data_IF_718995864146
#
_entry.id   IF_718995864146
#
_cell.length_a   1.000
_cell.length_b   1.000
_cell.length_c   1.000
_cell.angle_alpha   90.00
_cell.angle_beta   90.00
_cell.angle_gamma   90.00
#
_symmetry.space_group_name_H-M   'P 1'
#
loop_
_entity.id
_entity.type
_entity.pdbx_description
1 polymer ?
#
# COMPACT_ATOMS: atom_id res chain seq x y z
N UNK A 1 -14.52 3.25 -11.28
CA UNK A 1 -12.98 4.09 -10.61
C UNK A 1 -12.04 4.54 -11.70
N UNK A 2 -11.19 5.70 -11.44
CA UNK A 2 -10.40 5.52 -12.58
C UNK A 2 -9.32 5.54 -11.70
N UNK A 3 -7.73 5.00 -12.28
CA UNK A 3 -6.65 4.50 -11.72
C UNK A 3 -5.71 4.70 -13.23
N UNK A 4 -5.95 5.25 -14.27
CA UNK A 4 -5.21 5.68 -15.21
C UNK A 4 -4.05 6.59 -15.09
N UNK A 5 -4.07 7.67 -13.82
CA UNK A 5 -3.16 8.39 -13.61
C UNK A 5 -1.91 7.96 -13.42
N UNK A 6 -2.24 6.40 -12.70
CA UNK A 6 -1.37 5.35 -11.95
C UNK A 6 -0.88 4.89 -13.03
N UNK A 7 -1.07 4.47 -14.39
CA UNK A 7 -1.06 3.60 -15.09
C UNK A 7 -1.41 2.58 -15.39
N UNK A 8 -2.67 2.27 -14.95
CA UNK A 8 -3.73 1.02 -14.26
C UNK A 8 -4.78 0.86 -14.96
N UNK A 9 -5.24 -0.10 -15.64
CA UNK A 9 -6.23 0.08 -17.07
C UNK A 9 -7.10 -1.37 -16.46
N UNK A 10 -6.72 -1.84 -15.48
CA UNK A 10 -7.39 -3.09 -14.97
C UNK A 10 -8.98 -2.94 -14.94
N UNK A 11 -9.81 -4.11 -15.76
CA UNK A 11 -11.24 -3.60 -15.83
C UNK A 11 -11.71 -4.48 -15.04
N UNK A 12 -11.73 -5.23 -13.64
CA UNK A 12 -12.31 -5.46 -12.33
C UNK A 12 -11.48 -5.14 -11.18
N UNK A 13 -12.46 -3.96 -10.54
CA UNK A 13 -11.82 -2.98 -9.54
C UNK A 13 -12.74 -3.51 -8.64
N UNK A 14 -12.42 -3.71 -7.71
CA UNK A 14 -13.41 -4.49 -6.47
C UNK A 14 -12.80 -3.63 -5.20
N UNK A 15 -13.93 -2.36 -4.11
CA UNK A 15 -13.72 -1.79 -3.39
C UNK A 15 -14.71 -1.92 -2.16
N UNK A 16 -13.83 -1.79 -1.12
CA UNK A 16 -14.45 -1.71 0.30
C UNK A 16 -15.73 -3.05 0.24
N UNK A 17 -15.03 -4.40 -0.17
CA UNK A 17 -15.59 -5.82 -0.18
C UNK A 17 -16.32 -6.07 1.30
N UNK A 18 -17.57 -6.52 1.13
CA UNK A 18 -17.73 -6.85 2.93
C UNK A 18 -16.73 -7.90 3.64
N UNK A 19 -16.22 -8.05 4.92
CA UNK A 19 -15.98 -9.25 5.40
C UNK A 19 -15.92 -10.56 4.73
N UNK A 20 -17.37 -11.34 4.70
CA UNK A 20 -17.95 -12.31 3.76
C UNK A 20 -17.12 -12.33 2.96
N UNK A 21 -17.26 -11.52 2.06
CA UNK A 21 -16.51 -11.55 0.49
C UNK A 21 -15.27 -11.35 0.42
N UNK A 22 -14.58 -10.69 1.42
CA UNK A 22 -13.20 -10.90 1.44
C UNK A 22 -12.50 -12.34 1.93
N UNK A 23 -13.57 -12.65 2.96
CA UNK A 23 -12.89 -14.55 3.37
C UNK A 23 -13.14 -15.26 1.94
N UNK A 24 -14.26 -14.98 1.12
CA UNK A 24 -14.14 -15.99 -0.14
C UNK A 24 -13.46 -15.58 -1.19
N UNK A 25 -12.56 -13.98 -1.28
CA UNK A 25 -11.62 -13.83 -2.42
C UNK A 25 -10.54 -14.11 -1.70
N UNK A 26 -10.00 -14.53 -0.46
CA UNK A 26 -9.28 -15.21 0.23
C UNK A 26 -8.68 -16.65 0.15
N UNK A 27 -10.20 -17.11 0.34
CA UNK A 27 -10.03 -18.46 0.40
C UNK A 27 -10.05 -19.50 -1.00
N UNK A 28 -10.39 -18.29 -2.46
CA UNK A 28 -10.27 -18.52 -3.74
C UNK A 28 -8.48 -18.53 -4.30
N UNK A 29 -8.63 -17.44 -4.12
CA UNK A 29 -6.90 -17.16 -4.34
C UNK A 29 -6.10 -17.29 -3.99
N UNK A 30 -5.63 -17.02 -2.45
CA UNK A 30 -4.44 -17.59 -1.52
C UNK A 30 -4.05 -18.78 -1.75
N UNK A 31 -3.24 -19.73 -1.56
CA UNK A 31 -3.32 -21.00 -1.17
C UNK A 31 -2.87 -21.22 0.21
N UNK A 32 -2.48 -20.69 0.49
CA UNK A 32 -2.35 -21.01 2.35
C UNK A 32 -3.47 -20.24 2.68
N UNK A 33 -4.58 -19.27 2.28
CA UNK A 33 -5.63 -19.21 3.56
C UNK A 33 -6.22 -20.14 3.89
N UNK A 34 -6.61 -20.18 5.21
CA UNK A 34 -7.72 -21.16 5.90
C UNK A 34 -8.68 -20.23 6.37
N UNK A 35 -9.58 -21.01 7.06
CA UNK A 35 -10.15 -20.67 8.45
C UNK A 35 -10.19 -21.26 9.45
N UNK A 36 -9.71 -20.98 10.43
CA UNK A 36 -9.82 -21.32 12.06
C UNK A 36 -11.29 -22.11 12.40
N UNK A 37 -10.99 -22.29 13.25
CA UNK A 37 -12.31 -23.54 13.93
C UNK A 37 -12.95 -22.34 14.76
N UNK A 38 -12.32 -21.23 15.37
CA UNK A 38 -12.76 -20.07 15.71
C UNK A 38 -13.69 -19.06 14.83
N UNK A 39 -12.87 -19.50 13.59
CA UNK A 39 -14.08 -18.53 12.48
C UNK A 39 -12.84 -17.45 11.93
N UNK A 40 -11.82 -17.44 12.54
CA UNK A 40 -10.67 -16.35 11.98
C UNK A 40 -10.06 -16.66 10.88
N UNK A 41 -9.96 -15.65 10.05
CA UNK A 41 -9.08 -16.02 8.18
C UNK A 41 -7.94 -16.21 9.30
N UNK A 42 -7.06 -17.26 8.96
CA UNK A 42 -5.37 -17.69 8.96
C UNK A 42 -4.65 -17.65 7.30
N UNK A 43 -3.85 -16.28 7.60
CA UNK A 43 -2.69 -16.13 5.86
C UNK A 43 -1.59 -16.29 6.72
N UNK A 44 -0.55 -16.61 5.72
CA UNK A 44 0.54 -17.24 5.82
C UNK A 44 1.69 -15.42 5.39
N UNK A 45 2.77 -14.85 5.63
CA UNK A 45 3.48 -14.05 5.17
C UNK A 45 4.64 -14.51 4.31
N UNK A 46 5.04 -15.97 4.26
CA UNK A 46 5.72 -16.21 3.89
C UNK A 46 7.39 -15.84 4.74
N UNK A 47 8.47 -15.43 3.96
CA UNK A 47 9.64 -15.68 4.41
C UNK A 47 9.86 -14.30 5.11
N UNK A 48 8.97 -13.11 4.89
CA UNK A 48 9.15 -12.32 5.92
C UNK A 48 7.70 -12.01 6.72
N UNK A 49 7.88 -12.46 7.95
CA UNK A 49 6.87 -12.34 8.78
C UNK A 49 6.78 -11.48 10.43
N UNK A 50 7.44 -10.14 9.95
CA UNK A 50 7.59 -9.13 10.69
C UNK A 50 8.52 -7.75 9.46
N UNK A 51 8.62 -6.60 10.07
CA UNK A 51 8.64 -5.35 9.61
C UNK A 51 10.31 -5.68 8.96
N UNK A 52 10.38 -5.02 7.57
CA UNK A 52 12.05 -5.41 6.99
C UNK A 52 12.44 -3.56 6.98
N UNK A 53 12.96 -3.13 7.80
CA UNK A 53 13.28 -1.77 8.45
C UNK A 53 14.42 -0.98 7.44
N UNK A 54 15.32 -2.27 6.80
CA UNK A 54 16.33 -1.80 6.27
C UNK A 54 16.59 -1.53 4.55
N UNK A 55 14.69 -2.27 4.23
CA UNK A 55 14.06 -1.91 3.18
C UNK A 55 13.63 -0.67 2.98
N UNK A 56 13.03 -0.27 3.79
CA UNK A 56 12.68 1.28 3.72
C UNK A 56 13.20 2.20 3.03
N UNK A 57 12.85 3.21 2.40
CA UNK A 57 13.27 4.39 1.47
C UNK A 57 12.28 5.78 1.39
N UNK A 58 12.86 6.60 1.00
CA UNK A 58 12.02 8.05 1.00
C UNK A 58 13.31 8.39 -0.20
N UNK A 59 12.20 8.91 -0.79
CA UNK A 59 12.66 9.85 -2.28
C UNK A 59 13.08 11.08 -1.59
N UNK A 60 14.99 11.18 -2.06
CA UNK A 60 15.20 12.35 -2.03
C UNK A 60 14.68 13.82 -3.11
N UNK A 61 13.43 15.09 -2.45
CA UNK A 61 13.72 15.56 -3.56
C UNK A 61 13.53 17.41 -2.87
N UNK A 62 13.40 17.80 -3.62
CA UNK A 62 14.54 19.35 -3.03
C UNK A 62 13.70 20.04 -2.23
N UNK A 63 12.15 19.88 -2.88
CA UNK A 63 10.92 20.23 -1.76
C UNK A 63 10.71 20.15 -0.24
N UNK A 64 11.78 18.83 0.14
CA UNK A 64 11.24 18.03 1.45
C UNK A 64 12.50 17.41 1.68
N UNK A 65 13.98 17.50 1.18
CA UNK A 65 15.06 17.42 2.32
C UNK A 65 15.68 18.29 3.08
N UNK A 66 15.09 19.21 3.59
CA UNK A 66 15.21 19.78 4.52
C UNK A 66 14.13 19.41 6.50
N UNK A 67 13.34 18.86 5.70
CA UNK A 67 12.43 18.34 6.53
C UNK A 67 12.37 16.88 7.12
N UNK A 68 13.07 16.34 6.36
CA UNK A 68 13.44 15.11 6.92
C UNK A 68 14.84 14.46 8.13
N UNK A 69 14.34 13.59 8.93
CA UNK A 69 15.45 13.47 9.21
C UNK A 69 16.22 12.25 8.85
N UNK A 70 17.43 12.31 8.06
CA UNK A 70 18.11 11.53 7.44
C UNK A 70 19.12 10.42 8.54
N UNK A 71 18.80 9.13 8.07
CA UNK A 71 20.01 8.08 8.20
C UNK A 71 19.53 6.55 8.12
N UNK A 72 19.74 5.56 8.91
CA UNK A 72 20.31 4.28 8.94
C UNK A 72 18.22 4.16 9.05
N UNK A 73 17.60 5.04 9.53
CA UNK A 73 15.83 4.53 9.68
C UNK A 73 15.35 5.33 8.25
N UNK A 74 15.96 6.55 7.97
CA UNK A 74 15.13 7.36 6.42
C UNK A 74 16.46 7.39 5.42
N UNK A 75 16.54 6.11 4.74
CA UNK A 75 17.48 6.02 3.60
C UNK A 75 16.77 6.56 2.54
N UNK A 76 17.71 7.85 2.05
CA UNK A 76 17.59 8.21 0.55
C UNK A 76 17.27 7.48 -0.56
N UNK A 77 16.23 7.53 -1.68
CA UNK A 77 16.52 6.95 -2.96
C UNK A 77 16.24 8.09 -3.99
N UNK A 78 17.13 7.99 -5.06
CA UNK A 78 17.22 8.70 -6.30
C UNK A 78 15.62 9.00 -6.46
N UNK A 79 14.97 9.81 -7.41
CA UNK A 79 13.56 10.16 -8.11
C UNK A 79 13.27 9.22 -9.44
N UNK A 80 15.06 9.01 -9.98
CA UNK A 80 14.67 7.94 -10.94
C UNK A 80 14.35 6.81 -10.76
N UNK A 81 15.22 5.84 -9.47
CA UNK A 81 14.84 4.46 -9.08
C UNK A 81 14.08 4.76 -8.62
N UNK A 82 12.57 5.66 -7.90
CA UNK A 82 11.29 5.43 -7.65
C UNK A 82 10.32 5.32 -8.24
N UNK A 83 10.57 6.09 -9.74
CA UNK A 83 10.44 6.31 -11.29
C UNK A 83 10.06 4.57 -11.66
N UNK A 84 11.31 4.31 -12.09
CA UNK A 84 11.22 3.01 -12.41
C UNK A 84 10.75 1.95 -11.85
N UNK A 85 10.80 2.11 -10.23
CA UNK A 85 10.28 1.09 -9.60
C UNK A 85 8.65 1.20 -9.46
N UNK A 86 7.62 2.30 -9.71
CA UNK A 86 6.82 2.93 -9.76
C UNK A 86 6.26 2.32 -11.04
N UNK A 87 6.82 2.45 -12.14
CA UNK A 87 6.49 1.77 -13.27
C UNK A 87 6.47 0.67 -13.56
N UNK A 88 7.25 -0.21 -12.92
CA UNK A 88 6.96 -1.89 -12.74
C UNK A 88 6.24 -2.33 -11.78
N UNK A 89 5.87 -1.48 -11.21
CA UNK A 89 4.47 -1.88 -9.91
C UNK A 89 3.48 -1.74 -10.61
N UNK A 90 3.56 -0.53 -11.22
CA UNK A 90 2.18 -0.40 -12.41
C UNK A 90 1.53 -1.36 -13.26
N UNK A 91 2.51 -1.44 -14.16
CA UNK A 91 2.74 -2.48 -14.92
C UNK A 91 2.23 -4.25 -14.37
N UNK A 92 2.97 -4.24 -13.51
CA UNK A 92 2.05 -5.83 -12.68
C UNK A 92 0.98 -5.56 -12.15
N UNK A 93 0.74 -4.74 -11.47
CA UNK A 93 -0.77 -4.75 -11.20
C UNK A 93 -1.58 -4.61 -12.70
N UNK A 94 -1.71 -3.74 -13.58
CA UNK A 94 -1.89 -3.70 -14.49
C UNK A 94 -2.33 -4.95 -15.65
N UNK A 95 -1.52 -6.24 -15.30
CA UNK A 95 -1.20 -7.81 -15.70
C UNK A 95 -2.06 -7.96 -14.96
N UNK A 96 -2.66 -7.69 -13.74
CA UNK A 96 -3.58 -8.87 -12.95
C UNK A 96 -5.14 -8.59 -13.27
N UNK A 97 -5.95 -9.86 -13.21
CA UNK A 97 -7.30 -9.95 -13.58
C UNK A 97 -8.53 -9.00 -13.13
N UNK A 98 -7.83 -9.01 -11.68
CA UNK A 98 -8.61 -8.20 -10.43
C UNK A 98 -8.02 -7.77 -9.55
N UNK A 99 -8.33 -6.41 -9.17
CA UNK A 99 -7.61 -5.81 -8.23
C UNK A 99 -8.48 -5.55 -6.94
N UNK A 100 -8.24 -5.85 -5.96
CA UNK A 100 -8.89 -5.55 -4.28
C UNK A 100 -8.45 -4.55 -3.94
N UNK A 101 -9.28 -3.43 -3.46
CA UNK A 101 -8.68 -1.92 -2.84
C UNK A 101 -9.62 -1.88 -1.07
N UNK A 102 -8.88 -1.95 -0.23
CA UNK A 102 -9.64 -1.19 1.27
C UNK A 102 -8.91 0.20 1.53
N UNK A 103 -10.02 0.73 1.73
CA UNK A 103 -9.32 2.44 2.50
C UNK A 103 -10.29 2.40 3.25
N UNK A 104 -9.68 2.56 4.79
CA UNK A 104 -10.29 2.93 6.00
C UNK A 104 -9.26 4.54 6.31
N UNK A 105 -9.69 5.22 6.08
CA UNK A 105 -9.16 6.87 6.83
C UNK A 105 -9.31 6.57 8.33
N UNK A 106 -8.55 6.98 9.16
CA UNK A 106 -8.48 6.99 10.51
C UNK A 106 -9.14 8.20 10.60
N UNK A 107 -10.53 7.91 11.32
CA UNK A 107 -11.39 9.07 12.07
C UNK A 107 -10.33 10.06 13.29
N UNK A 108 -9.56 9.99 13.09
CA UNK A 108 -8.63 11.30 13.44
C UNK A 108 -9.44 12.96 13.21
N UNK A 109 -10.07 13.01 15.05
CA UNK A 109 -11.22 14.28 14.88
C UNK A 109 -10.80 15.43 14.28
N UNK A 110 -11.19 16.54 13.61
CA UNK A 110 -10.34 17.79 12.05
C UNK A 110 -9.62 18.55 12.71
N UNK A 111 -9.70 18.45 14.51
CA UNK A 111 -9.32 19.43 15.20
C UNK A 111 -7.94 19.56 15.59
N UNK A 112 -7.22 18.86 15.57
CA UNK A 112 -6.17 18.45 15.96
C UNK A 112 -4.66 19.08 14.50
N UNK A 113 -4.96 19.38 13.63
CA UNK A 113 -4.01 19.75 13.04
C UNK A 113 -4.61 21.31 12.17
N UNK A 114 -4.17 22.45 13.22
CA UNK A 114 -3.84 23.67 12.90
C UNK A 114 -2.33 23.91 12.88
N UNK A 115 -1.78 24.13 11.52
CA UNK A 115 -0.49 24.42 11.35
C UNK A 115 -0.35 25.56 12.17
N UNK A 116 0.81 26.00 12.94
CA UNK A 116 1.91 26.89 12.85
C UNK A 116 3.01 26.66 12.00
N UNK A 117 2.95 27.11 10.81
CA UNK A 117 3.95 26.98 10.09
C UNK A 117 3.82 26.13 8.97
N UNK A 118 4.32 26.31 7.90
CA UNK A 118 4.28 25.73 6.77
C UNK A 118 4.92 24.79 6.54
N UNK A 119 4.01 23.41 6.28
CA UNK A 119 4.70 22.06 5.91
C UNK A 119 3.61 21.29 5.33
N UNK A 120 4.05 20.71 3.99
CA UNK A 120 3.51 19.68 3.26
C UNK A 120 3.22 18.40 4.51
N UNK A 121 1.78 18.03 4.21
CA UNK A 121 1.74 16.96 4.82
C UNK A 121 2.01 15.96 3.75
N UNK A 122 2.88 15.06 4.39
CA UNK A 122 3.55 13.63 4.22
C UNK A 122 2.17 12.44 4.27
N UNK A 123 1.54 12.54 2.93
CA UNK A 123 0.60 10.90 3.20
C UNK A 123 1.19 9.93 3.25
N UNK A 124 0.99 9.63 4.29
CA UNK A 124 1.50 7.49 4.15
C UNK A 124 0.39 6.96 3.81
N UNK A 125 0.66 6.65 2.44
CA UNK A 125 -0.81 5.99 1.77
C UNK A 125 -0.21 4.50 1.82
N UNK A 126 -0.75 3.55 2.75
CA UNK A 126 -0.17 2.35 3.48
C UNK A 126 -1.40 1.82 2.17
N UNK A 127 -0.90 0.79 1.34
CA UNK A 127 -1.68 0.10 -0.18
C UNK A 127 -1.25 -1.46 0.51
N UNK A 128 -2.25 -1.72 0.71
CA UNK A 128 -2.26 -3.90 1.15
C UNK A 128 -2.72 -3.97 -0.13
N UNK A 129 -1.82 -4.37 -1.12
CA UNK A 129 -2.40 -4.61 -2.42
C UNK A 129 -1.84 -6.07 -2.36
N UNK A 130 -2.92 -7.36 -2.34
CA UNK A 130 -2.97 -8.57 -2.69
C UNK A 130 -3.29 -8.41 -4.32
N UNK A 131 -2.33 -8.88 -4.67
CA UNK A 131 -2.46 -9.39 -6.78
C UNK A 131 -2.03 -10.71 -6.35
N UNK A 132 -3.19 -11.36 -6.66
CA UNK A 132 -2.91 -13.12 -6.75
C UNK A 132 -3.06 -13.13 -8.43
N UNK A 133 -1.83 -13.87 -8.91
CA UNK A 133 -1.62 -14.59 -10.57
C UNK A 133 -3.30 -15.21 -10.76
#
# INVERSE_FOLDING_TARGET
>A
MDLSKHGITVGDIRRNLSPAKLYEEAIRHESGARIADSGALIAYSGLKTGRSPKDKRIVREEATQDDIWWGDVNRPVSKDVFDGLQMRVAAYLDDATTMLGAARGTSLPEDTLRPHGRGAGVQALSFTLAASP
#
